data_IF_275837477676
#
_entry.id   IF_275837477676
#
_cell.length_a   1.000
_cell.length_b   1.000
_cell.length_c   1.000
_cell.angle_alpha   90.00
_cell.angle_beta   90.00
_cell.angle_gamma   90.00
#
_symmetry.space_group_name_H-M   'P 1'
#
loop_
_entity.id
_entity.type
_entity.pdbx_description
1 polymer ?
#
# COMPACT_ATOMS: atom_id res chain seq x y z
N UNK A 1 8.89 14.32 -19.47
CA UNK A 1 9.60 13.20 -18.16
C UNK A 1 8.04 12.38 -17.53
N UNK A 2 8.62 11.51 -17.59
CA UNK A 2 8.13 9.95 -16.97
C UNK A 2 8.13 10.40 -15.37
N UNK A 3 6.88 9.84 -14.68
CA UNK A 3 6.53 9.67 -13.61
C UNK A 3 6.28 8.29 -12.89
N UNK A 4 6.88 7.90 -12.11
CA UNK A 4 6.99 6.13 -11.40
C UNK A 4 6.44 6.34 -10.41
N UNK A 5 5.55 6.20 -10.05
CA UNK A 5 4.50 6.15 -8.44
C UNK A 5 4.86 5.07 -7.61
N UNK A 6 5.32 4.95 -7.05
CA UNK A 6 5.96 3.36 -6.36
C UNK A 6 4.67 3.36 -4.98
N UNK A 7 3.56 2.98 -4.68
CA UNK A 7 3.03 2.81 -3.81
C UNK A 7 2.48 1.28 -2.56
N UNK A 8 3.05 1.34 -1.68
CA UNK A 8 3.06 -0.14 -0.94
C UNK A 8 1.78 0.23 0.15
N UNK A 9 1.21 -1.28 0.11
CA UNK A 9 -0.05 -1.49 0.85
C UNK A 9 1.13 -1.97 2.35
N UNK A 10 0.19 -1.51 3.38
CA UNK A 10 0.91 -2.69 4.84
C UNK A 10 -0.38 -2.55 5.66
N UNK A 11 -0.71 -4.22 5.34
CA UNK A 11 -1.96 -4.55 6.37
C UNK A 11 -1.69 -5.70 7.02
N UNK A 12 -1.95 -5.99 7.99
CA UNK A 12 -1.95 -7.04 8.96
C UNK A 12 -3.29 -7.33 9.44
N UNK A 13 -3.88 -8.36 9.55
CA UNK A 13 -5.25 -8.61 10.42
C UNK A 13 -5.06 -9.05 11.94
N UNK A 14 -5.32 -9.04 12.82
CA UNK A 14 -5.16 -9.80 14.01
C UNK A 14 -6.26 -10.91 13.82
N UNK A 15 -5.10 -12.04 13.93
CA UNK A 15 -6.00 -13.74 13.75
C UNK A 15 -6.69 -13.89 14.87
N UNK A 16 -7.73 -14.37 14.49
CA UNK A 16 -8.80 -14.61 16.54
C UNK A 16 -8.39 -16.26 16.67
N UNK A 17 -8.93 -16.53 17.60
CA UNK A 17 -8.72 -17.77 18.55
C UNK A 17 -9.79 -18.05 18.02
N UNK A 18 -9.86 -19.28 18.29
CA UNK A 18 -11.40 -20.31 18.48
C UNK A 18 -12.34 -19.81 19.46
N UNK A 19 -13.07 -19.30 19.51
CA UNK A 19 -14.08 -18.46 19.78
C UNK A 19 -15.61 -19.13 19.99
N UNK A 20 -15.90 -20.55 21.51
CA UNK A 20 -16.82 -21.50 21.11
C UNK A 20 -18.00 -20.33 21.80
N UNK A 21 -19.17 -21.20 21.63
CA UNK A 21 -20.48 -20.99 22.04
C UNK A 21 -20.56 -20.53 23.75
N UNK A 22 -19.74 -21.40 24.53
CA UNK A 22 -19.89 -21.06 25.72
C UNK A 22 -18.70 -20.07 26.53
N UNK A 23 -17.76 -19.55 25.52
CA UNK A 23 -17.20 -18.08 25.79
C UNK A 23 -17.92 -17.00 25.61
N UNK A 24 -19.46 -17.01 24.88
CA UNK A 24 -19.69 -15.86 25.05
C UNK A 24 -20.20 -15.27 26.05
N UNK A 25 -20.24 -13.84 26.40
CA UNK A 25 -20.29 -13.68 27.82
C UNK A 25 -19.24 -13.89 28.80
N UNK A 26 -18.76 -14.53 28.48
CA UNK A 26 -17.64 -15.23 29.81
C UNK A 26 -15.80 -14.85 29.42
N UNK A 27 -15.53 -14.58 27.95
CA UNK A 27 -14.53 -14.07 27.95
C UNK A 27 -14.53 -13.23 26.58
N UNK A 28 -13.53 -12.36 27.04
CA UNK A 28 -13.61 -10.81 25.60
C UNK A 28 -11.90 -11.50 24.90
N UNK A 29 -11.27 -12.43 25.29
CA UNK A 29 -10.32 -12.78 24.83
C UNK A 29 -10.32 -13.72 23.49
N UNK A 30 -10.27 -12.35 22.63
CA UNK A 30 -10.86 -12.59 20.89
C UNK A 30 -9.54 -12.89 19.96
N UNK A 31 -8.28 -12.68 20.24
CA UNK A 31 -7.24 -12.74 19.63
C UNK A 31 -6.06 -13.99 19.81
N UNK A 32 -5.51 -15.04 19.07
CA UNK A 32 -4.53 -15.64 18.97
C UNK A 32 -3.07 -14.68 19.29
N UNK A 33 -3.49 -14.23 20.32
CA UNK A 33 -2.03 -13.28 20.55
C UNK A 33 -0.84 -14.20 20.36
N UNK A 34 -0.05 -15.12 20.36
CA UNK A 34 0.87 -16.20 19.94
C UNK A 34 0.77 -16.04 18.56
N UNK A 35 0.24 -16.28 18.22
CA UNK A 35 0.07 -16.20 16.54
C UNK A 35 0.35 -15.11 16.57
N UNK A 36 -0.26 -13.50 16.19
CA UNK A 36 -0.15 -12.46 16.20
C UNK A 36 1.40 -12.09 16.19
N UNK A 37 1.46 -11.99 17.12
CA UNK A 37 3.48 -12.00 17.87
C UNK A 37 4.12 -12.55 16.74
N UNK A 38 4.21 -13.79 16.07
CA UNK A 38 5.07 -14.42 16.04
C UNK A 38 5.16 -14.40 14.48
N UNK A 39 3.87 -14.07 14.33
CA UNK A 39 3.94 -13.69 12.34
C UNK A 39 4.05 -12.34 12.24
N UNK A 40 4.09 -11.26 12.76
CA UNK A 40 4.26 -9.99 13.29
C UNK A 40 6.03 -9.74 13.38
N UNK A 41 6.10 -10.61 13.73
CA UNK A 41 8.41 -10.79 14.20
C UNK A 41 8.36 -11.21 13.08
N UNK A 42 8.11 -12.22 12.52
CA UNK A 42 8.30 -13.07 11.18
C UNK A 42 8.52 -11.75 9.94
N UNK A 43 7.35 -11.34 9.12
CA UNK A 43 7.11 -10.25 8.93
C UNK A 43 8.25 -8.97 9.10
N UNK A 44 7.99 -8.62 10.25
CA UNK A 44 9.62 -7.77 10.80
C UNK A 44 10.73 -7.82 10.36
N UNK A 45 11.48 -9.51 9.68
CA UNK A 45 12.72 -9.68 10.10
C UNK A 45 12.73 -10.33 8.78
N UNK A 46 11.67 -10.39 7.73
CA UNK A 46 12.18 -11.22 6.42
C UNK A 46 11.54 -9.43 5.50
N UNK A 47 10.91 -8.80 5.70
CA UNK A 47 10.01 -7.57 5.07
C UNK A 47 10.73 -5.94 5.39
N UNK A 48 9.80 -5.69 6.24
CA UNK A 48 9.60 -4.53 6.66
C UNK A 48 10.88 -4.12 7.20
N UNK A 49 11.73 -4.57 8.20
CA UNK A 49 13.21 -4.02 8.83
C UNK A 49 14.11 -3.91 7.14
N UNK A 50 14.35 -4.87 6.53
CA UNK A 50 15.20 -5.00 5.69
C UNK A 50 15.02 -3.75 4.32
N UNK A 51 13.40 -3.81 4.20
CA UNK A 51 13.15 -3.53 3.03
C UNK A 51 12.81 -1.68 3.23
N UNK A 52 12.99 -1.17 5.32
CA UNK A 52 12.90 0.48 5.54
C UNK A 52 14.44 0.86 5.38
N UNK A 53 14.99 0.14 5.43
CA UNK A 53 16.73 0.10 5.23
C UNK A 53 17.35 0.44 4.04
N UNK A 54 16.61 -0.43 2.97
CA UNK A 54 16.80 0.01 1.41
C UNK A 54 16.43 0.87 1.06
N UNK A 55 15.11 1.41 1.69
CA UNK A 55 14.16 2.43 0.72
C UNK A 55 15.30 3.65 1.71
N UNK A 56 15.30 3.43 2.70
CA UNK A 56 16.31 4.83 3.64
C UNK A 56 17.30 4.91 2.67
N UNK A 57 18.28 4.43 2.58
CA UNK A 57 19.45 3.85 1.18
C UNK A 57 19.45 4.74 0.21
N UNK A 58 18.20 4.52 -0.59
CA UNK A 58 17.83 4.80 -1.99
C UNK A 58 17.39 6.67 -2.19
N UNK A 59 16.43 7.18 -0.51
CA UNK A 59 16.26 8.27 -0.47
C UNK A 59 17.59 9.10 -0.56
N UNK A 60 17.86 8.85 0.66
CA UNK A 60 19.72 9.16 1.07
C UNK A 60 20.36 9.85 -0.02
N UNK A 61 20.61 8.66 -0.85
CA UNK A 61 21.11 8.76 -1.45
C UNK A 61 21.07 9.44 -2.96
N UNK A 62 19.66 9.53 -3.37
CA UNK A 62 18.71 10.36 -4.41
C UNK A 62 18.35 11.67 -4.27
N UNK A 63 17.65 11.98 -2.74
CA UNK A 63 17.18 13.17 -2.32
C UNK A 63 15.81 12.40 -2.68
N UNK A 64 14.78 13.26 -1.79
CA UNK A 64 13.53 13.00 -1.64
C UNK A 64 12.89 13.22 -3.16
N UNK A 65 12.95 14.45 -3.97
CA UNK A 65 12.77 14.47 -4.85
C UNK A 65 12.84 14.49 -5.91
N UNK A 66 14.04 13.18 -6.02
CA UNK A 66 14.25 12.65 -7.26
C UNK A 66 14.03 10.70 -6.91
N UNK A 67 13.43 10.53 -5.48
CA UNK A 67 12.95 9.09 -5.25
C UNK A 67 12.46 9.27 -4.14
N UNK A 68 10.99 9.06 -4.04
CA UNK A 68 10.17 9.20 -3.08
C UNK A 68 9.12 7.84 -3.26
N UNK A 69 8.94 7.58 -2.03
CA UNK A 69 7.54 6.18 -2.32
C UNK A 69 6.66 6.85 -1.14
N UNK A 70 5.38 6.26 -2.00
CA UNK A 70 4.10 6.33 -0.48
C UNK A 70 2.98 4.95 -0.45
N UNK A 71 2.76 5.25 1.40
CA UNK A 71 2.54 4.05 2.16
C UNK A 71 1.10 4.09 2.52
N UNK A 72 0.24 2.97 2.27
CA UNK A 72 -0.77 3.28 3.03
C UNK A 72 -0.38 2.08 4.46
N UNK A 73 -1.02 2.16 6.01
CA UNK A 73 0.05 1.22 6.73
C UNK A 73 -1.52 1.16 7.60
N UNK A 74 -2.62 0.25 7.44
CA UNK A 74 -3.70 -0.24 8.33
C UNK A 74 -3.37 -0.08 9.69
N UNK A 75 -4.43 0.53 10.37
CA UNK A 75 -4.46 1.32 11.93
C UNK A 75 -4.63 -0.07 12.38
N UNK A 76 -4.80 -1.99 11.56
CA UNK A 76 -4.59 -2.52 12.59
C UNK A 76 -3.24 -3.33 12.38
N UNK A 77 -1.93 -3.04 11.63
CA UNK A 77 -0.85 -2.94 11.30
C UNK A 77 -0.02 -2.09 12.23
N UNK A 78 -0.73 -0.75 12.62
CA UNK A 78 0.22 0.04 13.28
C UNK A 78 -0.43 -0.49 14.62
N UNK A 79 -1.61 -0.92 15.18
CA UNK A 79 -1.30 -1.65 16.57
C UNK A 79 -0.31 -3.04 16.96
N UNK A 80 -0.38 -3.92 15.51
CA UNK A 80 0.22 -4.78 15.76
C UNK A 80 1.84 -4.96 15.77
N UNK A 81 2.01 -3.78 14.96
CA UNK A 81 3.52 -2.94 15.62
C UNK A 81 4.21 -2.41 16.81
N UNK A 82 3.10 -1.52 17.22
CA UNK A 82 3.21 -1.13 18.24
C UNK A 82 3.78 -2.58 19.68
N UNK A 83 2.43 -3.68 19.60
CA UNK A 83 1.94 -4.32 20.48
C UNK A 83 3.64 -5.54 20.25
N UNK A 84 4.07 -5.68 18.92
CA UNK A 84 4.91 -7.42 18.95
C UNK A 84 6.03 -6.93 18.01
N UNK A 85 6.23 -5.81 17.52
CA UNK A 85 7.18 -5.25 16.66
C UNK A 85 7.94 -3.64 16.64
N UNK A 86 7.86 -2.65 18.23
CA UNK A 86 7.83 -1.56 17.97
C UNK A 86 8.97 -0.76 17.28
N UNK A 87 10.31 -1.88 17.26
CA UNK A 87 11.26 -1.31 16.37
C UNK A 87 10.77 -1.45 14.81
N UNK A 88 9.95 -1.92 14.21
CA UNK A 88 8.65 -1.94 13.16
C UNK A 88 8.69 -0.43 12.78
N UNK A 89 7.72 -0.06 14.00
CA UNK A 89 6.97 1.10 13.66
C UNK A 89 8.10 2.51 14.03
N UNK A 90 9.35 2.23 14.59
CA UNK A 90 10.54 3.07 14.75
C UNK A 90 11.14 3.22 13.12
N UNK A 91 11.10 1.89 13.06
CA UNK A 91 11.63 2.49 11.15
C UNK A 91 10.96 2.85 10.23
N UNK A 92 9.64 2.86 10.45
CA UNK A 92 8.88 3.87 9.16
C UNK A 92 8.43 5.08 9.93
N UNK A 93 8.62 5.43 11.10
CA UNK A 93 9.26 6.70 11.35
C UNK A 93 10.14 7.42 11.21
N UNK A 94 11.44 6.48 10.99
CA UNK A 94 12.34 7.17 10.66
C UNK A 94 12.90 7.20 9.43
N UNK A 95 11.97 5.88 8.20
CA UNK A 95 12.16 6.26 6.63
C UNK A 95 11.12 7.81 6.59
N UNK A 96 10.27 8.10 6.83
CA UNK A 96 8.61 9.00 7.07
C UNK A 96 10.10 10.47 7.63
N UNK A 97 10.46 10.50 8.15
CA UNK A 97 11.05 11.28 8.78
C UNK A 97 12.62 12.17 7.47
N UNK A 98 12.70 11.32 6.83
CA UNK A 98 13.57 11.59 5.49
C UNK A 98 13.22 12.76 4.27
N UNK A 99 11.47 12.75 4.74
CA UNK A 99 10.73 13.44 3.93
C UNK A 99 10.60 12.87 2.49
N UNK A 100 10.95 11.75 2.19
CA UNK A 100 10.87 11.18 0.97
C UNK A 100 9.77 9.78 0.98
N UNK A 101 8.95 9.81 1.64
CA UNK A 101 7.63 8.96 1.88
C UNK A 101 6.55 9.99 2.48
N UNK A 102 5.59 9.45 1.66
CA UNK A 102 3.78 9.90 1.88
C UNK A 102 2.85 9.07 2.44
N UNK A 103 2.46 9.37 3.37
CA UNK A 103 1.86 8.60 3.95
C UNK A 103 0.17 8.74 3.56
N UNK A 104 -0.77 7.52 3.22
CA UNK A 104 -1.51 7.96 2.22
C UNK A 104 -2.98 7.37 3.32
N UNK A 105 -4.24 7.63 3.15
CA UNK A 105 -5.13 7.61 4.08
C UNK A 105 -5.93 6.10 3.69
N UNK A 106 -6.20 5.13 4.67
CA UNK A 106 -7.07 4.07 4.31
C UNK A 106 -8.40 3.65 5.11
N UNK A 107 -9.34 3.17 5.31
CA UNK A 107 -10.13 2.75 6.26
C UNK A 107 -9.25 1.98 7.32
N UNK A 108 -9.35 2.07 8.54
CA UNK A 108 -8.49 1.94 9.70
C UNK A 108 -8.17 0.53 10.15
N UNK A 109 -9.38 -0.39 10.33
CA UNK A 109 -9.72 -1.90 9.94
C UNK A 109 -9.52 -2.49 8.56
N UNK A 110 -8.79 -1.64 7.45
CA UNK A 110 -9.04 -2.26 5.89
C UNK A 110 -10.30 -2.93 5.82
N UNK A 111 -11.10 -2.25 5.72
CA UNK A 111 -12.83 -2.97 5.81
C UNK A 111 -13.18 -2.42 4.31
N UNK A 112 -14.23 -3.06 4.07
CA UNK A 112 -15.12 -2.71 3.16
C UNK A 112 -16.42 -2.06 3.16
N UNK A 113 -15.77 -1.30 4.43
CA UNK A 113 -17.32 -0.63 5.28
C UNK A 113 -17.71 0.74 4.13
N UNK A 114 -17.17 0.70 3.02
CA UNK A 114 -17.22 1.97 1.83
C UNK A 114 -19.08 0.94 1.09
N UNK A 115 -18.88 -0.34 0.84
CA UNK A 115 -19.98 -0.88 0.61
C UNK A 115 -21.26 -1.00 0.72
N UNK A 116 -21.18 -0.78 2.30
CA UNK A 116 -22.03 -0.95 2.95
C UNK A 116 -22.66 0.37 3.95
N UNK A 117 -22.01 1.05 4.50
CA UNK A 117 -22.04 2.18 5.01
C UNK A 117 -21.36 2.75 5.29
N UNK A 118 -21.39 4.04 4.84
CA UNK A 118 -20.77 5.72 4.28
C UNK A 118 -20.48 6.60 5.86
N UNK A 119 -21.46 6.07 6.96
CA UNK A 119 -21.17 6.79 8.69
C UNK A 119 -19.95 6.31 8.83
N UNK A 120 -20.05 4.30 8.39
CA UNK A 120 -18.93 3.36 9.44
C UNK A 120 -17.67 3.88 8.25
N UNK A 121 -17.87 4.37 7.03
CA UNK A 121 -16.36 4.56 5.99
C UNK A 121 -15.74 5.63 6.36
N UNK A 122 -16.68 6.85 6.88
CA UNK A 122 -15.99 7.94 6.93
C UNK A 122 -15.38 7.92 8.45
N UNK A 123 -16.08 7.10 9.49
CA UNK A 123 -15.61 7.09 10.78
C UNK A 123 -14.35 6.31 11.03
N UNK A 124 -13.88 5.34 10.47
CA UNK A 124 -12.68 4.60 9.87
C UNK A 124 -11.17 5.42 9.27
N UNK A 125 -12.28 6.05 8.31
CA UNK A 125 -11.26 7.22 7.76
C UNK A 125 -10.64 8.50 8.41
N UNK A 126 -11.53 8.54 9.12
CA UNK A 126 -11.21 9.91 10.17
C UNK A 126 -10.09 8.96 11.15
N UNK A 127 -10.26 8.22 11.93
CA UNK A 127 -9.70 7.28 12.93
C UNK A 127 -8.36 7.19 12.47
N UNK A 128 -8.03 6.90 11.15
CA UNK A 128 -6.99 6.55 10.44
C UNK A 128 -6.29 7.80 10.07
N UNK A 129 -6.70 8.64 9.84
CA UNK A 129 -6.02 9.68 9.78
C UNK A 129 -5.48 10.90 11.33
N UNK A 130 -6.20 10.55 11.91
CA UNK A 130 -6.11 10.92 13.55
C UNK A 130 -5.00 9.75 13.65
N UNK A 131 -4.74 8.84 13.69
CA UNK A 131 -3.74 7.76 14.12
C UNK A 131 -2.45 8.37 13.08
N UNK A 132 -2.17 8.50 11.76
CA UNK A 132 -0.94 9.04 11.62
C UNK A 132 -0.69 9.85 11.64
N UNK A 133 -1.36 11.54 12.06
CA UNK A 133 -1.12 12.15 12.63
C UNK A 133 -0.15 11.98 13.90
N UNK A 134 -1.08 11.83 14.55
CA UNK A 134 -0.43 10.83 16.18
C UNK A 134 0.99 10.36 16.11
N UNK A 135 1.44 9.76 15.61
CA UNK A 135 2.70 8.52 14.84
C UNK A 135 3.21 8.93 14.07
N UNK A 136 3.26 9.78 13.19
CA UNK A 136 4.14 10.34 12.20
C UNK A 136 3.95 12.28 12.42
N UNK A 137 3.18 12.81 12.70
CA UNK A 137 2.44 14.11 12.40
C UNK A 137 2.11 14.32 11.15
N UNK A 138 2.21 13.21 9.95
CA UNK A 138 1.25 13.88 8.34
C UNK A 138 0.05 13.69 9.05
N UNK A 139 -0.51 14.51 7.68
CA UNK A 139 -1.73 15.05 7.26
C UNK A 139 -1.81 14.15 5.61
N UNK A 140 -2.38 13.14 5.84
CA UNK A 140 -2.53 12.70 4.15
C UNK A 140 -3.59 12.92 3.49
N UNK A 141 -2.82 13.72 2.08
CA UNK A 141 -3.89 14.07 1.10
C UNK A 141 -4.69 13.53 0.06
N UNK A 142 -3.86 12.43 0.03
CA UNK A 142 -4.02 11.21 -1.04
C UNK A 142 -4.35 9.76 0.22
N UNK A 143 -6.19 9.55 -0.94
CA UNK A 143 -6.80 8.15 -0.48
C UNK A 143 -6.87 6.70 -0.97
N UNK A 144 -6.69 5.68 -0.10
CA UNK A 144 -6.91 4.17 -1.01
C UNK A 144 -8.14 3.67 -0.16
N UNK A 145 -8.69 3.08 -0.95
CA UNK A 145 -9.62 2.94 -0.22
C UNK A 145 -9.37 1.09 -0.33
N UNK A 146 -10.03 0.15 0.18
CA UNK A 146 -9.64 -0.95 0.78
C UNK A 146 -9.97 -1.84 -0.83
N UNK A 147 -9.08 -2.71 -1.14
CA UNK A 147 -9.15 -3.70 -2.03
C UNK A 147 -8.67 -2.55 -3.93
N UNK A 148 -8.59 -1.63 -3.71
CA UNK A 148 -8.69 -0.46 -4.79
C UNK A 148 -9.95 -0.39 -5.06
N UNK A 149 -11.27 -0.69 -4.49
CA UNK A 149 -12.84 -0.38 -4.88
C UNK A 149 -12.98 0.96 -5.33
N UNK A 150 -13.65 1.42 -6.00
CA UNK A 150 -13.92 2.81 -6.68
C UNK A 150 -15.18 2.47 -7.09
N UNK A 151 -16.15 3.71 -6.91
CA UNK A 151 -17.21 3.94 -7.95
C UNK A 151 -17.63 5.10 -7.43
N UNK A 152 -18.40 6.21 -8.18
CA UNK A 152 -18.60 7.52 -7.88
C UNK A 152 -19.17 7.98 -7.12
N UNK A 153 -20.17 7.58 -6.36
CA UNK A 153 -20.14 7.89 -4.70
C UNK A 153 -19.64 8.08 -3.57
N UNK A 154 -18.11 7.03 -4.06
CA UNK A 154 -17.13 6.81 -3.01
C UNK A 154 -16.10 8.19 -3.13
N UNK A 155 -15.71 8.57 -4.33
CA UNK A 155 -15.12 9.67 -4.87
C UNK A 155 -15.93 10.97 -4.39
N UNK A 156 -16.94 11.61 -4.44
CA UNK A 156 -17.65 12.56 -3.44
C UNK A 156 -17.70 12.39 -2.22
N UNK A 157 -17.67 11.24 -1.30
CA UNK A 157 -17.65 11.30 -0.12
C UNK A 157 -15.98 11.70 0.28
N UNK A 158 -14.79 10.76 -0.23
CA UNK A 158 -13.24 11.19 -0.54
C UNK A 158 -13.19 12.53 -0.65
N UNK A 159 -13.55 13.08 -1.56
CA UNK A 159 -13.57 14.67 -2.00
C UNK A 159 -14.00 15.35 -1.20
N UNK A 160 -15.21 15.02 -0.15
CA UNK A 160 -15.60 15.97 0.78
C UNK A 160 -14.96 16.29 2.12
N UNK A 161 -14.07 14.71 2.32
CA UNK A 161 -13.45 14.90 3.40
C UNK A 161 -11.77 15.27 3.20
N UNK A 162 -11.94 15.89 2.00
CA UNK A 162 -10.35 17.04 2.18
C UNK A 162 -9.18 16.51 0.87
N UNK A 163 -9.61 15.00 0.73
CA UNK A 163 -8.48 14.43 -0.03
C UNK A 163 -8.85 15.18 -1.60
N UNK A 164 -7.25 14.84 -2.05
CA UNK A 164 -7.14 15.41 -3.76
C UNK A 164 -7.13 14.51 -4.61
N UNK A 165 -6.31 13.23 -4.08
CA UNK A 165 -6.15 11.91 -4.66
C UNK A 165 -6.87 10.61 -4.32
N UNK A 166 -6.88 9.85 -5.15
CA UNK A 166 -7.62 8.12 -4.57
C UNK A 166 -7.21 7.54 -5.69
N UNK A 167 -6.15 6.34 -5.06
CA UNK A 167 -6.02 5.53 -5.86
C UNK A 167 -7.00 4.10 -6.09
N UNK A 168 -6.73 3.71 -7.28
CA UNK A 168 -8.13 3.04 -8.08
C UNK A 168 -7.04 1.87 -8.98
N UNK A 169 -8.17 0.24 -9.11
CA UNK A 169 -7.00 -0.34 -10.37
C UNK A 169 -7.71 -0.14 -11.51
N UNK A 170 -6.91 -0.15 -12.25
CA UNK A 170 -5.88 -0.25 -14.00
C UNK A 170 -7.34 -0.85 -14.26
N UNK A 171 -8.74 -1.05 -14.47
CA UNK A 171 -9.29 -2.65 -14.28
C UNK A 171 -9.69 -2.25 -16.35
N UNK A 172 -9.02 -3.35 -17.12
CA UNK A 172 -8.74 -3.05 -18.16
C UNK A 172 -10.16 -3.04 -19.07
N UNK A 173 -11.02 -3.75 -18.33
CA UNK A 173 -12.93 -3.47 -18.85
C UNK A 173 -13.38 -2.33 -19.12
N UNK A 174 -12.98 -1.80 -18.09
CA UNK A 174 -13.58 -0.39 -17.87
C UNK A 174 -12.49 0.96 -18.45
N UNK A 175 -11.73 1.01 -19.02
CA UNK A 175 -10.37 1.58 -19.53
C UNK A 175 -10.82 1.14 -20.89
N UNK A 176 -10.94 0.13 -21.27
CA UNK A 176 -11.18 -0.13 -23.26
C UNK A 176 -9.96 0.02 -23.42
N UNK A 177 -10.01 0.64 -24.48
CA UNK A 177 -8.31 1.53 -24.88
C UNK A 177 -7.83 2.25 -24.86
N UNK A 178 -8.31 2.85 -23.68
CA UNK A 178 -7.52 3.91 -22.89
C UNK A 178 -6.36 3.04 -21.90
N UNK A 179 -5.06 3.84 -21.71
CA UNK A 179 -4.23 3.23 -21.05
C UNK A 179 -4.50 3.97 -18.76
N UNK A 180 -4.08 3.18 -18.35
CA UNK A 180 -4.00 3.27 -17.04
C UNK A 180 -2.85 4.39 -16.64
N UNK A 181 -1.93 4.28 -17.48
CA UNK A 181 -0.79 5.50 -17.50
C UNK A 181 -1.01 6.99 -18.05
N UNK A 182 -2.58 7.49 -17.52
CA UNK A 182 -2.74 8.64 -17.39
C UNK A 182 -3.25 9.03 -16.08
N UNK A 183 -2.85 10.52 -15.76
CA UNK A 183 -3.99 10.97 -14.52
C UNK A 183 -5.37 11.21 -15.29
N UNK A 184 -6.38 10.65 -14.13
CA UNK A 184 -7.68 10.57 -14.56
C UNK A 184 -8.13 11.64 -13.33
N UNK A 185 -9.37 12.02 -13.69
CA UNK A 185 -10.27 12.63 -12.68
C UNK A 185 -11.64 12.24 -12.46
N UNK A 186 -12.07 12.03 -10.88
CA UNK A 186 -13.11 11.59 -10.78
C UNK A 186 -14.59 12.23 -11.64
N UNK A 187 -15.99 11.73 -12.32
CA UNK A 187 -16.45 12.70 -13.04
C UNK A 187 -17.63 13.33 -11.49
N UNK A 188 -18.05 12.25 -10.58
CA UNK A 188 -18.76 12.88 -9.81
C UNK A 188 -17.97 13.76 -8.65
N UNK A 189 -16.77 13.93 -8.59
CA UNK A 189 -15.42 15.05 -8.22
C UNK A 189 -14.21 15.57 -9.10
N UNK A 190 -14.38 16.45 -10.11
CA UNK A 190 -13.40 16.69 -11.41
C UNK A 190 -12.13 17.24 -10.42
N UNK A 191 -12.27 17.63 -9.19
CA UNK A 191 -10.96 18.04 -8.40
C UNK A 191 -10.71 17.36 -7.57
N UNK A 192 -10.96 15.44 -7.41
CA UNK A 192 -10.61 14.46 -6.86
C UNK A 192 -9.29 13.60 -8.30
N UNK A 193 -8.31 14.16 -7.96
CA UNK A 193 -7.32 13.03 -9.35
C UNK A 193 -8.09 11.32 -9.04
N UNK A 194 -7.89 10.83 -9.84
CA UNK A 194 -7.53 9.22 -9.82
C UNK A 194 -6.29 8.48 -10.37
N UNK A 195 -5.13 8.25 -9.22
CA UNK A 195 -4.27 7.18 -10.13
C UNK A 195 -4.50 5.51 -9.93
N UNK A 196 -4.57 5.63 -11.27
CA UNK A 196 -5.15 3.96 -11.85
C UNK A 196 -3.64 2.52 -11.68
N UNK A 197 -3.75 1.68 -10.80
CA UNK A 197 -2.62 1.23 -10.80
C UNK A 197 -2.96 0.08 -12.38
N UNK A 198 -1.18 0.92 -12.50
CA UNK A 198 -0.35 -0.69 -13.68
C UNK A 198 -0.78 -1.66 -13.30
N UNK A 199 -1.87 -2.81 -13.23
CA UNK A 199 -1.83 -4.24 -13.16
C UNK A 199 -0.86 -4.85 -13.17
N UNK A 200 -0.03 -4.78 -14.50
CA UNK A 200 0.81 -5.20 -15.18
C UNK A 200 1.82 -5.97 -15.06
N UNK A 201 2.42 -4.61 -14.68
CA UNK A 201 3.85 -4.05 -14.42
C UNK A 201 3.83 -4.43 -12.84
N UNK A 202 2.95 -4.00 -12.49
CA UNK A 202 2.61 -4.05 -10.53
C UNK A 202 2.64 -5.66 -10.30
N UNK A 203 1.90 -6.54 -11.46
CA UNK A 203 2.00 -8.09 -11.11
C UNK A 203 3.16 -9.07 -11.24
N UNK A 204 3.86 -8.30 -12.49
CA UNK A 204 4.77 -8.68 -12.94
C UNK A 204 6.29 -8.74 -11.63
N UNK A 205 5.97 -7.82 -10.82
CA UNK A 205 7.15 -7.59 -9.49
C UNK A 205 6.02 -8.62 -8.52
N UNK A 206 4.86 -8.61 -8.34
CA UNK A 206 4.55 -8.79 -7.28
C UNK A 206 4.49 -10.72 -7.34
N UNK A 207 4.00 -11.11 -8.25
CA UNK A 207 3.33 -12.50 -8.45
C UNK A 207 4.75 -12.86 -9.42
N UNK A 208 4.90 -12.58 -10.80
CA UNK A 208 5.84 -13.36 -11.29
C UNK A 208 7.42 -13.14 -11.45
N UNK A 209 8.04 -12.37 -10.71
CA UNK A 209 9.13 -12.26 -10.26
C UNK A 209 9.83 -13.26 -10.27
N UNK A 210 9.46 -14.39 -9.57
CA UNK A 210 10.59 -15.74 -9.13
C UNK A 210 9.67 -17.05 -9.99
N UNK A 211 8.72 -16.65 -10.37
CA UNK A 211 7.65 -17.80 -11.66
C UNK A 211 8.50 -18.08 -12.89
N UNK A 212 10.00 -19.02 -12.80
CA UNK A 212 10.34 -19.42 -13.43
C UNK A 212 10.32 -20.16 -14.88
N UNK A 213 8.77 -20.70 -14.95
CA UNK A 213 7.81 -20.68 -15.98
C UNK A 213 7.23 -19.51 -16.64
N UNK A 214 7.27 -18.42 -16.05
CA UNK A 214 7.00 -17.19 -16.54
C UNK A 214 7.85 -17.17 -18.18
N UNK A 215 7.20 -16.74 -19.04
CA UNK A 215 7.98 -16.52 -20.49
C UNK A 215 9.23 -15.43 -20.67
N UNK A 216 8.79 -14.26 -19.58
CA UNK A 216 9.63 -13.08 -19.32
C UNK A 216 10.84 -13.12 -18.58
N UNK A 217 10.82 -14.23 -17.48
CA UNK A 217 11.55 -15.06 -16.47
C UNK A 217 13.15 -14.80 -16.90
N UNK A 218 14.28 -14.42 -16.78
CA UNK A 218 14.21 -13.31 -15.30
C UNK A 218 13.67 -12.02 -15.38
N UNK A 219 13.39 -11.64 -14.58
CA UNK A 219 12.86 -10.11 -14.41
C UNK A 219 14.31 -9.40 -13.92
N UNK A 220 14.86 -8.55 -14.59
CA UNK A 220 15.98 -8.19 -14.20
C UNK A 220 15.40 -6.51 -13.93
N UNK A 221 16.23 -5.82 -13.41
CA UNK A 221 16.11 -4.33 -13.11
C UNK A 221 16.27 -3.63 -14.27
N UNK A 222 17.50 -4.14 -15.39
CA UNK A 222 17.26 -3.26 -16.72
C UNK A 222 16.38 -3.89 -17.57
N UNK A 223 15.85 -5.07 -17.36
CA UNK A 223 15.00 -5.30 -18.64
C UNK A 223 13.67 -4.54 -18.07
N UNK A 224 13.46 -4.30 -16.66
CA UNK A 224 12.33 -3.84 -16.35
C UNK A 224 11.99 -2.59 -16.55
N UNK A 225 13.55 -1.59 -16.21
CA UNK A 225 13.18 -0.39 -16.68
C UNK A 225 13.28 0.14 -17.95
N UNK A 226 14.00 -0.78 -18.65
CA UNK A 226 13.57 -1.01 -20.62
C UNK A 226 12.12 -0.66 -20.84
N UNK A 227 11.16 -1.59 -20.30
CA UNK A 227 9.72 -1.96 -20.69
C UNK A 227 9.16 -0.13 -20.30
N UNK A 228 9.48 0.01 -18.86
CA UNK A 228 8.92 1.64 -18.48
C UNK A 228 9.35 2.53 -19.79
N UNK A 229 10.86 2.42 -19.84
CA UNK A 229 10.94 3.27 -21.11
C UNK A 229 10.29 3.15 -22.01
N UNK A 230 10.15 2.61 -22.49
CA UNK A 230 9.26 2.07 -24.09
C UNK A 230 8.11 2.49 -24.08
N UNK A 231 7.60 2.69 -22.88
CA UNK A 231 6.23 3.10 -22.87
C UNK A 231 6.09 4.21 -23.64
N UNK A 232 4.33 4.50 -24.57
CA UNK A 232 4.52 5.51 -25.17
C UNK A 232 4.88 7.00 -24.70
N UNK A 233 5.73 7.89 -25.75
CA UNK A 233 6.01 8.94 -24.77
C UNK A 233 5.12 9.91 -23.85
N UNK A 234 3.34 9.63 -24.46
CA UNK A 234 2.73 10.55 -23.92
C UNK A 234 1.85 9.81 -22.51
N UNK A 235 2.45 8.73 -22.28
CA UNK A 235 2.39 8.07 -20.98
C UNK A 235 2.64 8.17 -20.01
N UNK A 236 2.45 9.40 -19.42
CA UNK A 236 3.60 9.99 -18.10
C UNK A 236 3.46 9.57 -16.62
N UNK A 237 2.77 8.65 -16.36
CA UNK A 237 2.50 8.28 -15.08
C UNK A 237 2.37 6.80 -15.05
N UNK A 238 2.93 6.08 -14.51
CA UNK A 238 3.24 5.04 -14.16
C UNK A 238 2.92 4.84 -12.99
N UNK A 239 1.87 4.17 -12.29
CA UNK A 239 1.69 3.65 -10.95
C UNK A 239 1.46 1.97 -10.50
N UNK A 240 2.71 1.27 -10.02
CA UNK A 240 2.77 0.70 -9.33
C UNK A 240 2.60 0.13 -8.12
N UNK A 241 1.61 -0.03 -7.68
CA UNK A 241 1.34 -0.55 -6.50
C UNK A 241 0.98 -1.92 -5.83
N UNK A 242 1.45 -2.19 -4.99
CA UNK A 242 1.34 -3.88 -4.27
C UNK A 242 1.60 -3.34 -3.17
N UNK A 243 1.35 -5.06 -2.25
CA UNK A 243 1.68 -5.10 -0.96
C UNK A 243 3.55 -4.89 -0.60
N UNK A 244 3.57 -4.51 0.64
CA UNK A 244 4.82 -4.25 0.45
C UNK A 244 5.62 -5.63 1.17
N UNK A 245 4.20 -6.53 2.00
CA UNK A 245 5.25 -8.18 1.83
C UNK A 245 5.59 -8.83 0.46
N UNK A 246 5.43 -7.92 -0.26
CA UNK A 246 5.95 -8.64 -1.95
C UNK A 246 7.78 -8.68 -1.58
N UNK A 247 8.17 -7.65 -0.78
CA UNK A 247 9.83 -7.49 -0.58
C UNK A 247 10.21 -8.74 0.44
N UNK A 248 10.43 -9.74 0.56
CA UNK A 248 11.17 -10.77 1.55
C UNK A 248 9.92 -11.84 2.35
N UNK A 249 8.51 -11.52 2.03
CA UNK A 249 7.69 -12.39 2.35
C UNK A 249 6.66 -13.23 1.07
N UNK A 250 6.58 -12.67 0.17
CA UNK A 250 5.97 -13.33 -0.94
C UNK A 250 7.31 -13.48 -2.13
N UNK A 251 8.17 -12.97 -2.41
CA UNK A 251 9.16 -12.64 -3.19
C UNK A 251 10.27 -13.12 -1.48
N UNK A 252 10.82 -14.31 -2.17
CA UNK A 252 12.04 -14.72 -1.30
C UNK A 252 13.09 -13.95 -1.22
N UNK A 253 13.85 -13.51 -0.18
CA UNK A 253 15.53 -12.98 -0.33
C UNK A 253 16.31 -13.44 -1.95
N UNK A 254 16.20 -14.70 -1.86
CA UNK A 254 17.06 -15.18 -2.09
C UNK A 254 16.95 -15.58 -3.79
N UNK A 255 15.55 -14.89 -4.44
CA UNK A 255 15.28 -14.45 -5.76
C UNK A 255 15.57 -13.18 -5.93
N UNK A 256 16.35 -12.61 -5.53
CA UNK A 256 17.15 -10.97 -5.65
C UNK A 256 16.25 -10.03 -6.01
N UNK A 257 15.19 -10.66 -4.86
CA UNK A 257 14.11 -9.15 -4.75
C UNK A 257 14.65 -7.84 -4.62
N UNK A 258 15.31 -7.10 -3.48
CA UNK A 258 15.75 -6.78 -3.00
C UNK A 258 16.65 -5.99 -3.68
N UNK A 259 17.90 -7.14 -4.36
CA UNK A 259 18.81 -6.65 -5.73
C UNK A 259 18.29 -5.54 -6.66
N UNK A 260 17.00 -6.30 -6.94
CA UNK A 260 16.23 -6.15 -8.39
C UNK A 260 15.63 -4.52 -7.69
N UNK A 261 15.17 -4.09 -6.81
CA UNK A 261 14.88 -2.91 -6.48
C UNK A 261 15.46 -1.63 -6.01
#
# INVERSE_FOLDING_TARGET
>A
MRHICLYFQVHQPFRLRIYRFFDIGQSHDYYHELNNRVLMQRIAKKCYLPMNALLKKLITRHTPERFSVAFSISGMALEQMQLYAPEVLESFQDLHATGGVELIAETYAHSLASLKSEAEFRRQVAHHAQTLEKLFGARPTTFRNTELVFFDALAEWVADMGYTAILAEGADTLLGWRSPNYLYTAKASPKLHVLLRNYRFSDDVAFRFSNQGWPEWPLTAEKFARWLRDLPSHEMLVNLFMDYETFGEHQWPETGIFEFF
#
